data_IF_796095576353
#
_entry.id   IF_796095576353
#
_cell.length_a   1.000
_cell.length_b   1.000
_cell.length_c   1.000
_cell.angle_alpha   90.00
_cell.angle_beta   90.00
_cell.angle_gamma   90.00
#
_symmetry.space_group_name_H-M   'P 1'
#
loop_
_entity.id
_entity.type
_entity.pdbx_description
1 polymer ?
#
# COMPACT_ATOMS: atom_id res chain seq x y z
N UNK A 1 -5.65 -9.08 -1.52
CA UNK A 1 -6.63 -8.13 -2.10
C UNK A 1 -7.32 -8.31 -3.91
N UNK A 2 -6.71 -9.38 -3.86
CA UNK A 2 -6.70 -9.92 -5.88
C UNK A 2 -8.37 -10.53 -5.85
N UNK A 3 -9.25 -11.01 -5.05
CA UNK A 3 -10.71 -11.96 -5.20
C UNK A 3 -11.29 -10.86 -5.55
N UNK A 4 -11.86 -10.51 -7.08
CA UNK A 4 -12.91 -9.72 -7.73
C UNK A 4 -14.19 -9.38 -6.88
N UNK A 5 -14.95 -10.24 -6.28
CA UNK A 5 -15.94 -10.27 -5.45
C UNK A 5 -15.83 -9.17 -4.71
N UNK A 6 -14.97 -9.07 -4.32
CA UNK A 6 -14.58 -7.99 -2.63
C UNK A 6 -13.75 -6.83 -3.07
N UNK A 7 -13.05 -7.17 -4.15
CA UNK A 7 -12.03 -5.57 -4.92
C UNK A 7 -12.26 -6.03 -6.25
N UNK A 8 -13.31 -4.90 -6.57
CA UNK A 8 -13.29 -4.55 -8.47
C UNK A 8 -11.94 -4.29 -8.48
N UNK A 9 -12.08 -4.91 -9.96
CA UNK A 9 -10.65 -4.74 -10.84
C UNK A 9 -9.35 -4.52 -9.58
N UNK A 10 -9.46 -5.44 -9.63
CA UNK A 10 -7.89 -5.87 -8.51
C UNK A 10 -6.69 -5.76 -8.57
N UNK A 11 -6.24 -6.00 -10.16
CA UNK A 11 -5.37 -5.50 -10.52
C UNK A 11 -5.13 -3.83 -10.86
N UNK A 12 -5.89 -3.03 -10.95
CA UNK A 12 -5.16 -1.89 -11.15
C UNK A 12 -5.44 -1.53 -9.00
N UNK A 13 -4.18 -0.33 -9.11
CA UNK A 13 -3.97 -0.16 -8.05
C UNK A 13 -4.85 1.54 -7.74
N UNK A 14 -5.86 1.36 -6.61
CA UNK A 14 -6.54 2.49 -6.77
C UNK A 14 -6.90 2.64 -5.12
N UNK A 15 -6.43 3.74 -4.59
CA UNK A 15 -5.85 3.87 -3.30
C UNK A 15 -7.43 4.81 -2.45
N UNK A 16 -8.38 5.29 -3.79
CA UNK A 16 -9.71 5.96 -3.68
C UNK A 16 -10.63 5.26 -3.49
N UNK A 17 -10.60 3.48 -3.55
CA UNK A 17 -11.35 3.01 -3.12
C UNK A 17 -11.93 2.62 -1.30
N UNK A 18 -10.89 3.16 -0.73
CA UNK A 18 -10.72 3.03 0.83
C UNK A 18 -11.04 4.88 1.23
N UNK A 19 -11.46 5.55 0.50
CA UNK A 19 -11.90 7.03 1.08
C UNK A 19 -13.24 7.70 0.97
N UNK A 20 -13.15 8.36 1.30
CA UNK A 20 -14.59 9.15 1.40
C UNK A 20 -13.86 10.66 1.80
N UNK A 21 -14.53 11.50 0.86
CA UNK A 21 -14.82 12.88 1.85
C UNK A 21 -16.14 12.64 2.03
N UNK A 22 -15.90 13.70 3.22
CA UNK A 22 -17.50 14.30 4.07
C UNK A 22 -16.81 15.67 4.53
N UNK A 23 -17.37 16.50 4.38
CA UNK A 23 -16.96 17.87 4.61
C UNK A 23 -15.97 18.37 4.50
N UNK A 24 -15.43 17.96 3.33
CA UNK A 24 -13.71 18.58 3.09
C UNK A 24 -12.78 18.06 3.82
N UNK A 25 -13.20 16.47 4.63
CA UNK A 25 -12.57 16.19 5.29
C UNK A 25 -12.49 14.45 4.75
N UNK A 26 -10.84 14.08 4.63
CA UNK A 26 -10.97 12.74 3.96
C UNK A 26 -10.94 11.22 5.07
N UNK A 27 -11.82 10.74 5.10
CA UNK A 27 -11.88 9.64 6.02
C UNK A 27 -11.68 8.17 5.03
N UNK A 28 -10.68 7.28 5.86
CA UNK A 28 -10.52 5.84 5.57
C UNK A 28 -11.22 4.93 6.35
N UNK A 29 -12.01 4.30 5.24
CA UNK A 29 -12.71 3.38 5.26
C UNK A 29 -12.09 1.84 5.07
N UNK A 30 -11.08 1.21 6.04
CA UNK A 30 -10.76 0.28 5.30
C UNK A 30 -11.82 -1.17 5.57
N UNK A 31 -11.43 -1.78 4.17
CA UNK A 31 -12.40 -2.80 3.96
C UNK A 31 -12.47 -3.65 4.69
N UNK A 32 -13.64 -4.45 5.18
CA UNK A 32 -13.50 -5.83 6.52
C UNK A 32 -12.63 -7.13 6.03
N UNK A 33 -12.83 -7.22 4.71
CA UNK A 33 -11.61 -8.22 4.20
C UNK A 33 -10.23 -8.35 4.29
N UNK A 34 -9.76 -6.28 3.81
CA UNK A 34 -8.52 -5.86 4.24
C UNK A 34 -7.76 -6.70 5.57
N UNK A 35 -7.39 -7.84 5.67
CA UNK A 35 -6.27 -8.31 7.22
C UNK A 35 -5.06 -8.70 6.57
N UNK A 36 -4.29 -7.71 6.53
CA UNK A 36 -3.01 -7.79 5.89
C UNK A 36 -2.05 -8.27 7.37
N UNK A 37 -2.10 -8.06 8.38
CA UNK A 37 -1.88 -8.58 9.59
C UNK A 37 -2.40 -9.80 10.27
N UNK A 38 -3.59 -10.13 9.73
CA UNK A 38 -4.07 -11.52 10.07
C UNK A 38 -5.26 -11.09 11.29
N UNK A 39 -5.96 -12.32 11.87
CA UNK A 39 -7.23 -12.15 12.77
C UNK A 39 -6.93 -12.51 13.94
N UNK A 40 -7.64 -12.76 14.73
CA UNK A 40 -7.79 -13.65 16.08
C UNK A 40 -6.26 -13.69 16.83
N UNK A 41 -6.34 -15.88 17.40
CA UNK A 41 -4.86 -15.29 18.40
C UNK A 41 -3.96 -15.37 17.61
N UNK A 42 -3.75 -15.26 16.05
CA UNK A 42 -2.43 -15.19 15.32
C UNK A 42 -2.20 -14.02 14.64
N UNK A 43 -2.97 -12.78 15.14
CA UNK A 43 -2.76 -11.89 14.27
C UNK A 43 -1.21 -11.04 14.95
N UNK A 44 -0.76 -10.50 14.03
CA UNK A 44 0.57 -10.06 14.13
C UNK A 44 0.68 -8.98 15.36
N UNK A 45 1.75 -9.58 16.24
CA UNK A 45 2.22 -8.57 17.41
C UNK A 45 2.83 -7.28 17.06
N UNK A 46 3.99 -7.15 15.77
CA UNK A 46 4.03 -6.10 15.36
C UNK A 46 3.50 -5.19 14.52
N UNK A 47 2.47 -5.53 14.33
CA UNK A 47 1.11 -4.17 13.87
C UNK A 47 0.99 -3.05 13.97
N UNK A 48 1.21 -2.62 15.19
CA UNK A 48 1.26 -1.20 15.45
C UNK A 48 2.73 -0.85 15.35
N UNK A 49 3.67 -1.00 15.46
CA UNK A 49 5.15 -0.89 15.29
C UNK A 49 5.44 -0.42 13.70
N UNK A 50 4.75 -1.50 13.13
CA UNK A 50 4.77 -1.35 11.18
C UNK A 50 3.94 -0.35 10.88
N UNK A 51 2.73 -0.37 11.63
CA UNK A 51 2.03 0.98 10.46
C UNK A 51 3.00 2.32 11.31
N UNK A 52 3.27 2.48 12.64
CA UNK A 52 3.66 3.72 12.68
C UNK A 52 5.02 3.86 12.01
N UNK A 53 5.93 2.74 12.05
CA UNK A 53 7.16 2.96 10.92
C UNK A 53 6.65 3.30 9.43
N UNK A 54 5.98 2.61 8.44
CA UNK A 54 5.69 2.70 7.18
C UNK A 54 5.03 4.18 7.52
N UNK A 55 4.03 4.46 8.20
CA UNK A 55 3.65 6.55 7.98
C UNK A 55 4.25 6.97 8.21
N UNK A 56 5.24 7.15 9.07
CA UNK A 56 7.05 8.03 8.95
C UNK A 56 7.53 7.87 7.88
N UNK A 57 8.10 6.95 7.61
CA UNK A 57 9.43 6.65 6.68
C UNK A 57 8.84 7.14 5.43
N UNK A 58 7.02 6.82 4.98
CA UNK A 58 6.40 7.06 3.38
C UNK A 58 5.68 8.54 3.53
N UNK A 59 5.49 9.17 4.72
CA UNK A 59 5.26 10.91 4.46
C UNK A 59 6.59 11.66 4.83
N UNK A 60 7.76 11.07 5.22
CA UNK A 60 9.03 12.04 5.14
C UNK A 60 9.97 11.70 3.51
N UNK A 61 9.66 10.65 2.93
CA UNK A 61 10.11 10.19 2.12
C UNK A 61 9.06 11.30 1.39
N UNK A 62 7.87 11.41 0.92
CA UNK A 62 7.03 11.76 0.16
C UNK A 62 7.19 13.41 0.09
N UNK A 63 7.74 13.69 1.43
CA UNK A 63 7.70 15.24 1.38
C UNK A 63 9.17 15.99 1.18
N UNK A 64 9.94 15.18 0.95
CA UNK A 64 10.92 15.54 0.62
C UNK A 64 11.27 15.52 -0.98
N UNK A 65 11.19 14.27 -1.35
CA UNK A 65 10.95 13.80 -2.68
C UNK A 65 9.44 13.63 -3.33
N UNK A 66 9.85 13.91 -4.70
CA UNK A 66 9.36 13.19 -6.04
C UNK A 66 9.93 11.68 -6.36
N UNK A 67 8.81 10.84 -6.46
CA UNK A 67 8.94 9.85 -6.90
C UNK A 67 8.74 9.05 -8.46
N UNK A 68 9.69 8.72 -9.08
CA UNK A 68 9.42 9.05 -10.51
C UNK A 68 9.90 7.45 -10.89
N UNK A 69 9.05 6.67 -11.24
CA UNK A 69 9.50 5.66 -11.85
C UNK A 69 11.00 5.11 -13.26
N UNK A 70 11.71 4.89 -12.83
CA UNK A 70 12.99 4.69 -14.34
C UNK A 70 12.88 3.43 -15.14
N UNK A 71 11.78 2.62 -14.79
CA UNK A 71 11.52 1.55 -15.35
C UNK A 71 9.91 1.78 -15.47
N UNK A 72 9.32 0.71 -16.64
CA UNK A 72 8.40 0.16 -16.62
C UNK A 72 8.29 -1.15 -15.31
N UNK A 73 7.23 -0.97 -14.09
CA UNK A 73 7.28 -2.02 -13.36
C UNK A 73 6.57 -2.81 -13.84
N UNK A 74 7.07 -4.23 -13.15
CA UNK A 74 6.74 -5.34 -13.63
C UNK A 74 5.59 -5.98 -12.50
N UNK A 75 4.81 -6.83 -12.82
CA UNK A 75 4.18 -7.70 -12.19
C UNK A 75 5.09 -8.35 -11.27
N UNK A 76 4.22 -8.73 -10.00
CA UNK A 76 4.82 -9.48 -9.33
C UNK A 76 4.76 -10.77 -9.51
N UNK A 77 5.50 -12.01 -9.38
CA UNK A 77 5.72 -13.23 -9.09
C UNK A 77 3.84 -13.52 -8.34
N UNK A 78 3.58 -14.72 -9.18
CA UNK A 78 2.36 -15.09 -8.09
C UNK A 78 2.47 -16.65 -7.95
N UNK A 79 3.61 -17.07 -7.79
CA UNK A 79 4.16 -18.02 -7.19
C UNK A 79 5.12 -17.66 -5.77
N UNK A 80 5.35 -18.95 -5.36
CA UNK A 80 5.85 -19.27 -3.87
C UNK A 80 5.70 -18.05 -2.58
N UNK A 81 6.33 -18.69 -1.89
CA UNK A 81 5.84 -18.44 0.10
C UNK A 81 6.00 -16.64 0.26
N UNK A 82 6.84 -16.47 -0.43
CA UNK A 82 7.45 -14.93 -0.05
C UNK A 82 7.21 -14.17 -1.28
N UNK A 83 6.01 -13.03 -1.63
CA UNK A 83 6.26 -12.71 -2.33
C UNK A 83 6.82 -11.09 -2.32
N UNK A 84 7.71 -11.02 -3.61
CA UNK A 84 8.07 -9.35 -3.30
C UNK A 84 8.17 -9.05 -4.80
N UNK A 85 8.48 -7.86 -4.47
CA UNK A 85 8.93 -6.74 -5.63
C UNK A 85 9.72 -7.20 -6.88
N UNK A 86 9.49 -7.44 -8.44
CA UNK A 86 10.60 -7.60 -8.97
C UNK A 86 11.76 -6.52 -8.85
N UNK A 87 12.73 -6.48 -9.13
CA UNK A 87 13.85 -5.66 -9.24
C UNK A 87 13.31 -4.34 -10.04
N UNK A 88 13.24 -3.14 -9.19
CA UNK A 88 12.93 -1.87 -10.31
C UNK A 88 13.60 -0.84 -9.57
N UNK A 89 13.91 0.07 -10.97
CA UNK A 89 14.62 1.40 -10.84
C UNK A 89 13.89 2.71 -10.41
N UNK A 90 13.92 3.73 -9.24
CA UNK A 90 13.26 4.60 -8.75
C UNK A 90 14.54 5.67 -9.10
N UNK A 91 13.76 7.28 -9.34
CA UNK A 91 14.73 8.07 -9.37
C UNK A 91 13.84 9.21 -7.87
N UNK A 92 14.83 9.44 -6.96
CA UNK A 92 13.71 10.86 -6.07
C UNK A 92 14.42 11.66 -6.43
N UNK A 93 13.82 12.65 -7.03
CA UNK A 93 13.51 14.12 -7.11
C UNK A 93 13.47 14.77 -5.95
N UNK A 94 14.22 15.57 -5.60
CA UNK A 94 13.87 16.72 -4.56
C UNK A 94 12.86 17.51 -4.83
N UNK A 95 12.08 17.73 -3.46
CA UNK A 95 10.59 18.51 -3.90
C UNK A 95 11.80 20.49 -3.28
N UNK A 96 11.33 21.50 -4.01
CA UNK A 96 11.70 22.52 -3.70
C UNK A 96 10.87 22.94 -2.11
#
# INVERSE_FOLDING_TARGET
MRNPKYFPKPEVFDAERYFTYENDKLHCHPHPKLIPFGIGRRRCLGESIANVSLKTFVSKLLQKYELVPASKLQDLPREGYIKGPMPFKMIFKPRK
#
